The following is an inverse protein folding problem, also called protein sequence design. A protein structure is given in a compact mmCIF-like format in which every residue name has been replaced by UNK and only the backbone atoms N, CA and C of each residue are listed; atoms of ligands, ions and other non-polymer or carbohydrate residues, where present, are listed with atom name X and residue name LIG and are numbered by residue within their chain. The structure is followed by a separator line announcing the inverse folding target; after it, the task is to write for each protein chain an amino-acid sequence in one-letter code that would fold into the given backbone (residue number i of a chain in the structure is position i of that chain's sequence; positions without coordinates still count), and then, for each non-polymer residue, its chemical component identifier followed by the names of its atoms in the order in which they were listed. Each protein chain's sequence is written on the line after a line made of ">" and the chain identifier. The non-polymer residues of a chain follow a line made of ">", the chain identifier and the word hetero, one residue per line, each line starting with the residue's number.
data_IF_215205591618
#
_entry.id   IF_215205591618
#
_cell.length_a   1.000
_cell.length_b   1.000
_cell.length_c   1.000
_cell.angle_alpha   90.00
_cell.angle_beta   90.00
_cell.angle_gamma   90.00
#
_symmetry.space_group_name_H-M   'P 1'
#
loop_
_entity.id
_entity.type
_entity.pdbx_description
1 polymer ?
#
# COMPACT_ATOMS: atom_id res chain seq x y z
N UNK A 1 -7.82 5.77 -12.32
CA UNK A 1 -6.91 6.86 -12.49
C UNK A 1 -7.49 7.31 -13.94
N UNK A 2 -7.07 9.17 -14.14
CA UNK A 2 -7.10 9.04 -15.23
C UNK A 2 -5.76 9.32 -15.89
N UNK A 3 -5.60 9.62 -17.54
CA UNK A 3 -4.09 9.67 -17.96
C UNK A 3 -3.28 10.78 -17.23
N UNK A 4 -4.07 11.83 -16.75
CA UNK A 4 -2.75 12.99 -16.16
C UNK A 4 -2.01 12.00 -14.99
N UNK A 5 -3.39 11.40 -13.99
CA UNK A 5 -2.64 10.79 -12.46
C UNK A 5 -1.87 9.89 -12.97
N UNK A 6 -2.17 8.91 -14.36
CA UNK A 6 -1.20 7.84 -14.38
C UNK A 6 -0.07 8.70 -15.12
N UNK A 7 0.29 9.67 -15.51
CA UNK A 7 1.56 10.49 -15.93
C UNK A 7 2.38 11.26 -15.05
N UNK A 8 1.50 11.70 -14.11
CA UNK A 8 2.49 12.54 -12.41
C UNK A 8 2.68 11.44 -12.19
N UNK A 9 1.86 10.09 -12.10
CA UNK A 9 2.57 8.80 -10.78
C UNK A 9 3.94 8.40 -11.95
N UNK A 10 4.25 7.90 -12.82
CA UNK A 10 5.17 8.00 -13.58
C UNK A 10 6.38 9.07 -13.25
N UNK A 11 6.02 10.27 -13.81
CA UNK A 11 7.33 11.28 -13.65
C UNK A 11 7.62 11.19 -11.90
N UNK A 12 7.03 10.99 -10.81
CA UNK A 12 6.95 10.81 -9.60
C UNK A 12 8.21 9.63 -9.48
N UNK A 13 7.80 8.57 -9.85
CA UNK A 13 8.56 7.44 -10.00
C UNK A 13 9.83 6.51 -10.50
N UNK A 14 9.77 7.72 -11.72
CA UNK A 14 10.54 7.44 -12.67
C UNK A 14 11.67 8.50 -13.23
N UNK A 15 11.18 9.51 -13.00
CA UNK A 15 11.55 10.47 -13.60
C UNK A 15 13.14 11.19 -12.80
N UNK A 16 13.40 10.48 -12.04
CA UNK A 16 15.14 11.12 -11.94
C UNK A 16 15.73 9.55 -11.23
N UNK A 17 17.16 9.88 -11.48
CA UNK A 17 17.97 9.08 -11.03
C UNK A 17 18.45 8.61 -9.85
N UNK A 18 17.76 9.44 -8.87
CA UNK A 18 17.31 9.75 -7.17
C UNK A 18 15.92 8.69 -6.82
N UNK A 19 14.94 9.29 -7.78
CA UNK A 19 13.70 8.78 -7.59
C UNK A 19 14.10 7.17 -7.67
N UNK A 20 14.52 7.12 -9.23
CA UNK A 20 14.72 5.59 -9.55
C UNK A 20 15.36 4.62 -8.53
N UNK A 21 16.45 5.57 -7.51
CA UNK A 21 17.36 4.75 -6.65
C UNK A 21 16.21 4.19 -5.47
N UNK A 22 15.28 5.44 -5.32
CA UNK A 22 14.28 5.30 -4.09
C UNK A 22 13.69 4.16 -4.08
N UNK A 23 13.23 3.84 -5.54
CA UNK A 23 11.95 2.62 -6.34
C UNK A 23 12.75 1.36 -6.17
N UNK A 24 14.01 1.39 -6.32
CA UNK A 24 15.02 -0.10 -6.31
C UNK A 24 14.84 -0.61 -4.84
N UNK A 25 15.27 -2.13 -4.90
CA UNK A 25 15.44 -2.43 -3.59
C UNK A 25 15.97 -1.69 -2.56
N UNK A 26 17.01 -1.38 -2.66
CA UNK A 26 18.32 -1.11 -1.65
C UNK A 26 17.54 0.44 -1.29
N UNK A 27 16.98 1.27 -2.06
CA UNK A 27 16.44 2.46 -1.66
C UNK A 27 15.35 2.43 -1.01
N UNK A 28 14.25 1.54 -1.32
CA UNK A 28 12.97 0.83 -0.32
C UNK A 28 13.26 0.58 0.89
N UNK A 29 14.56 -0.04 0.80
CA UNK A 29 15.31 -0.23 2.29
C UNK A 29 15.61 1.35 3.01
N UNK A 30 16.22 1.93 2.56
CA UNK A 30 16.55 3.12 2.93
C UNK A 30 15.64 3.85 3.36
N UNK A 31 14.69 4.06 2.48
CA UNK A 31 13.96 5.17 2.04
C UNK A 31 12.35 4.86 2.95
N UNK A 32 12.00 3.17 3.23
CA UNK A 32 10.69 3.03 4.26
C UNK A 32 10.81 2.18 4.63
N UNK A 33 10.84 2.23 5.82
CA UNK A 33 11.15 1.63 6.97
C UNK A 33 9.79 0.87 7.60
N UNK A 34 8.87 1.27 7.14
CA UNK A 34 7.72 0.97 6.91
C UNK A 34 7.32 -0.81 6.47
N UNK A 35 8.29 -1.34 5.76
CA UNK A 35 8.43 -2.57 5.38
C UNK A 35 8.75 -3.54 6.20
N UNK A 36 9.60 -2.88 7.38
CA UNK A 36 10.60 -3.83 8.30
C UNK A 36 9.40 -3.51 9.82
N UNK A 37 8.00 -3.09 10.09
CA UNK A 37 6.93 -3.15 10.96
C UNK A 37 5.72 -3.40 10.91
N UNK A 38 5.59 -4.26 9.41
CA UNK A 38 4.50 -5.39 9.10
C UNK A 38 4.14 -5.72 10.71
N UNK A 39 3.51 -6.03 11.18
CA UNK A 39 2.87 -7.54 11.61
C UNK A 39 3.48 -8.96 11.86
N UNK A 40 4.47 -9.50 12.12
CA UNK A 40 4.45 -10.74 12.02
C UNK A 40 4.06 -11.79 11.62
N UNK A 41 2.82 -11.24 12.76
CA UNK A 41 1.14 -12.44 12.14
C UNK A 41 0.38 -12.53 10.66
N UNK A 42 0.92 -11.39 10.26
CA UNK A 42 0.23 -11.21 8.71
C UNK A 42 1.34 -11.74 7.72
N UNK A 43 2.44 -12.06 8.06
CA UNK A 43 3.73 -12.70 7.13
C UNK A 43 3.91 -13.98 7.17
N UNK A 44 3.93 -14.56 8.37
CA UNK A 44 4.80 -16.17 8.46
C UNK A 44 3.72 -17.54 8.10
N UNK A 45 2.55 -17.06 7.35
CA UNK A 45 1.62 -18.40 7.10
C UNK A 45 2.19 -18.82 5.76
N UNK A 46 2.49 -20.04 5.30
CA UNK A 46 3.06 -20.94 4.25
C UNK A 46 1.47 -20.18 3.59
N UNK A 47 1.61 -20.66 2.15
CA UNK A 47 0.64 -20.32 1.01
C UNK A 47 -0.08 -18.70 0.87
N UNK A 48 0.64 -18.00 2.22
CA UNK A 48 -0.11 -17.08 2.12
C UNK A 48 0.33 -15.69 0.52
N UNK A 49 -1.09 -14.87 -0.09
CA UNK A 49 -1.68 -14.57 -1.03
C UNK A 49 -1.69 -13.13 -0.60
N UNK A 50 -0.68 -12.54 -1.36
CA UNK A 50 -0.45 -11.10 -1.26
C UNK A 50 -0.47 -10.54 -2.46
N UNK A 51 -1.34 -9.04 -2.09
CA UNK A 51 -1.67 -8.14 -3.53
C UNK A 51 -0.93 -6.87 -2.90
N UNK A 52 -0.41 -5.93 -4.42
CA UNK A 52 -0.10 -4.99 -3.82
C UNK A 52 -0.85 -3.94 -4.26
N UNK A 53 -1.51 -3.12 -4.21
CA UNK A 53 -2.19 -2.11 -5.13
C UNK A 53 -1.30 -0.66 -5.14
N UNK A 54 -1.48 -0.19 -6.94
CA UNK A 54 -0.24 0.44 -7.10
C UNK A 54 1.26 0.31 -6.93
N UNK A 55 1.91 -0.86 -7.31
CA UNK A 55 2.68 -1.65 -7.24
C UNK A 55 4.10 -1.11 -8.11
N UNK A 56 4.23 -0.16 -8.34
CA UNK A 56 5.05 0.50 -9.40
C UNK A 56 6.13 0.24 -9.82
N UNK A 57 7.05 -0.22 -9.61
CA UNK A 57 8.21 -1.28 -10.02
C UNK A 57 8.56 -2.65 -9.25
N UNK A 58 7.58 -2.74 -8.27
CA UNK A 58 8.14 -4.25 -7.66
C UNK A 58 8.62 -4.16 -6.71
N UNK A 59 9.17 -3.03 -6.48
CA UNK A 59 10.24 -2.83 -5.65
C UNK A 59 10.26 -2.83 -4.05
N UNK A 60 8.96 -3.25 -3.92
CA UNK A 60 8.19 -3.36 -2.38
C UNK A 60 8.29 -5.06 -2.43
N UNK A 61 7.41 -5.74 -3.40
CA UNK A 61 7.35 -6.94 -3.32
C UNK A 61 8.70 -7.84 -3.13
N UNK A 62 9.44 -7.59 -3.93
CA UNK A 62 11.32 -7.72 -4.18
C UNK A 62 11.61 -7.83 -2.62
N UNK A 63 11.30 -6.38 -1.80
CA UNK A 63 12.26 -6.25 -0.52
C UNK A 63 11.52 -6.94 0.51
N UNK A 64 10.66 -7.47 0.54
CA UNK A 64 9.31 -8.02 1.40
C UNK A 64 10.29 -9.65 0.75
N UNK A 65 10.21 -9.93 -0.54
CA UNK A 65 10.74 -11.21 -0.42
C UNK A 65 12.10 -11.80 -0.36
N UNK A 66 13.15 -10.40 -0.47
CA UNK A 66 14.82 -10.94 0.18
C UNK A 66 14.61 -10.38 1.69
N UNK A 67 13.62 -9.98 2.31
CA UNK A 67 14.39 -9.28 3.12
C UNK A 67 13.27 -10.63 4.44
N UNK A 68 12.07 -10.89 4.63
CA UNK A 68 11.42 -11.64 5.00
C UNK A 68 11.63 -12.55 4.94
N UNK A 69 12.32 -13.26 3.39
CA UNK A 69 12.60 -14.81 3.23
C UNK A 69 10.72 -15.42 3.00
N UNK A 70 9.81 -14.66 2.57
CA UNK A 70 8.84 -15.69 2.36
C UNK A 70 8.98 -16.78 1.13
N UNK A 71 8.65 -18.15 2.24
CA UNK A 71 8.56 -19.21 1.90
C UNK A 71 7.65 -19.01 1.70
N UNK A 72 7.25 -19.40 0.33
CA UNK A 72 5.23 -19.75 0.17
C UNK A 72 4.72 -19.26 -0.02
N UNK A 73 4.70 -17.81 0.01
CA UNK A 73 4.15 -16.56 -0.38
C UNK A 73 4.38 -16.16 -2.21
N UNK A 74 2.80 -16.32 -2.34
CA UNK A 74 2.56 -15.91 -3.69
C UNK A 74 2.07 -14.16 -3.65
N UNK A 75 2.61 -13.78 -4.22
CA UNK A 75 2.51 -11.77 -4.51
C UNK A 75 1.93 -11.67 -6.03
N UNK A 76 1.18 -10.58 -6.33
CA UNK A 76 0.94 -9.94 -7.22
C UNK A 76 0.68 -8.74 -6.80
N UNK A 77 1.07 -7.90 -8.16
CA UNK A 77 1.04 -6.23 -8.15
C UNK A 77 0.01 -5.88 -9.15
N UNK A 78 -0.39 -4.79 -8.80
CA UNK A 78 -1.12 -4.02 -9.99
C UNK A 78 -0.86 -2.70 -10.18
N UNK A 79 -0.53 -2.40 -11.38
CA UNK A 79 -0.13 -1.19 -11.84
C UNK A 79 -1.24 -0.52 -13.04
N UNK A 80 -1.24 0.50 -12.68
CA UNK A 80 -2.17 1.10 -13.79
C UNK A 80 -1.25 2.19 -15.19
N UNK A 81 -0.16 2.09 -14.71
CA UNK A 81 1.10 2.53 -15.73
C UNK A 81 1.77 1.59 -16.26
N UNK A 82 1.22 1.11 -18.30
CA UNK A 82 2.54 0.34 -18.58
C UNK A 82 3.70 0.59 -18.76
N UNK A 83 4.37 1.51 -18.18
CA UNK A 83 5.60 1.58 -18.42
C UNK A 83 6.27 1.03 -16.85
N UNK A 84 5.41 1.63 -15.66
CA UNK A 84 5.84 0.91 -14.36
C UNK A 84 5.61 -0.66 -14.34
N UNK A 85 4.30 -1.07 -14.95
CA UNK A 85 3.93 -2.83 -15.00
C UNK A 85 4.96 -3.51 -15.72
N UNK A 86 4.98 -3.02 -16.75
CA UNK A 86 6.22 -3.62 -17.52
C UNK A 86 7.82 -3.76 -16.50
N UNK A 87 7.91 -2.83 -16.11
CA UNK A 87 9.12 -2.76 -15.28
C UNK A 87 8.99 -4.17 -13.89
N UNK A 88 7.94 -3.28 -13.47
CA UNK A 88 7.53 -4.43 -11.96
C UNK A 88 7.62 -6.53 -12.69
N UNK A 89 6.96 -6.45 -14.15
CA UNK A 89 7.06 -7.48 -14.23
C UNK A 89 8.90 -8.57 -14.44
N UNK A 90 9.52 -7.37 -15.44
CA UNK A 90 11.21 -7.71 -15.88
C UNK A 90 12.02 -7.89 -14.20
N UNK A 91 11.97 -6.64 -13.39
CA UNK A 91 12.16 -7.21 -12.24
C UNK A 91 11.76 -8.39 -11.22
N UNK A 92 10.60 -9.08 -11.37
CA UNK A 92 10.13 -10.20 -10.77
C UNK A 92 11.09 -11.41 -11.35
N UNK A 93 10.92 -11.67 -13.27
CA UNK A 93 11.54 -12.45 -13.77
C UNK A 93 13.13 -12.08 -13.60
N UNK A 94 13.40 -11.34 -13.43
CA UNK A 94 14.98 -11.25 -12.96
C UNK A 94 15.38 -11.73 -12.23
N UNK A 95 14.73 -11.36 -10.55
CA UNK A 95 14.99 -12.25 -9.50
C UNK A 95 14.70 -13.34 -9.12
N UNK A 96 14.12 -13.89 -10.57
CA UNK A 96 13.50 -15.89 -10.23
C UNK A 96 12.28 -15.47 -9.27
N UNK A 97 10.87 -14.75 -9.34
CA UNK A 97 10.53 -14.81 -8.43
C UNK A 97 8.74 -15.00 -8.71
N UNK A 98 8.01 -16.16 -8.02
CA UNK A 98 6.66 -15.85 -8.77
C UNK A 98 5.93 -15.13 -8.04
N UNK A 99 6.32 -14.02 -8.43
CA UNK A 99 5.19 -12.69 -8.34
C UNK A 99 4.63 -12.21 -10.09
N UNK A 100 3.68 -11.41 -10.19
CA UNK A 100 2.63 -11.15 -11.23
C UNK A 100 2.58 -9.84 -11.50
N UNK A 101 2.94 -8.99 -12.14
CA UNK A 101 2.59 -7.67 -12.80
C UNK A 101 1.09 -7.67 -13.40
N UNK A 102 -0.13 -7.05 -12.73
CA UNK A 102 -1.19 -6.98 -13.91
C UNK A 102 -1.30 -5.21 -14.10
N UNK A 103 -1.46 -5.26 -15.15
CA UNK A 103 -1.74 -4.06 -15.93
C UNK A 103 -3.06 -3.72 -15.63
N UNK A 104 -3.98 -2.70 -14.79
CA UNK A 104 -5.07 -2.61 -14.30
C UNK A 104 -5.29 -1.07 -13.21
N UNK A 105 -6.58 -0.99 -13.58
CA UNK A 105 -7.19 0.66 -12.71
C UNK A 105 -7.44 0.10 -11.43
N UNK A 106 -6.78 0.62 -10.25
CA UNK A 106 -6.64 0.42 -8.92
C UNK A 106 -8.10 0.18 -8.02
N UNK A 107 -9.08 0.87 -9.02
CA UNK A 107 -10.50 0.93 -8.92
C UNK A 107 -10.95 0.15 -9.35
N UNK A 108 -10.78 -0.81 -10.10
CA UNK A 108 -11.37 -1.92 -11.20
C UNK A 108 -10.12 -3.65 -10.53
N UNK A 109 -10.19 -4.31 -9.66
CA UNK A 109 -9.33 -5.11 -9.82
C UNK A 109 -9.69 -6.25 -10.51
N UNK A 110 -8.77 -7.25 -11.38
CA UNK A 110 -8.82 -7.90 -12.55
C UNK A 110 -9.09 -8.95 -11.11
N UNK A 111 -9.45 -9.43 -10.03
CA UNK A 111 -9.20 -10.65 -8.71
C UNK A 111 -10.94 -10.84 -8.58
N UNK A 112 -10.77 -12.51 -8.28
CA UNK A 112 -12.08 -12.51 -7.49
C UNK A 112 -12.13 -12.17 -5.75
N UNK A 113 -13.76 -12.00 -5.58
CA UNK A 113 -13.85 -11.97 -4.02
C UNK A 113 -12.94 -12.41 -3.30
N UNK A 114 -12.58 -12.14 -2.14
CA UNK A 114 -11.62 -13.25 -0.98
C UNK A 114 -9.95 -13.72 -1.88
N UNK A 115 -10.16 -13.10 -2.94
CA UNK A 115 -8.37 -13.83 -3.71
C UNK A 115 -7.41 -13.77 -2.72
N UNK A 116 -7.44 -12.50 -1.77
CA UNK A 116 -5.70 -12.32 -0.98
C UNK A 116 -6.16 -12.74 0.52
N UNK A 117 -5.03 -12.82 1.04
CA UNK A 117 -4.76 -13.09 2.85
C UNK A 117 -4.07 -11.59 3.15
N UNK A 118 -3.56 -10.94 2.32
CA UNK A 118 -2.67 -9.26 2.69
C UNK A 118 -2.95 -8.36 1.65
N UNK A 119 -3.40 -7.48 1.54
CA UNK A 119 -3.24 -5.85 0.52
C UNK A 119 -2.65 -5.08 1.19
N UNK A 120 -1.73 -4.81 0.14
CA UNK A 120 -0.80 -3.19 0.56
C UNK A 120 -1.27 -2.51 0.02
N UNK A 121 -1.24 -1.09 0.19
CA UNK A 121 -1.90 0.07 -0.89
C UNK A 121 -0.34 1.08 0.01
N UNK A 122 0.75 1.78 -1.14
CA UNK A 122 1.40 2.76 -0.26
C UNK A 122 1.70 3.85 -1.81
N UNK A 123 1.41 4.56 -1.10
CA UNK A 123 1.80 6.35 -1.90
C UNK A 123 0.93 5.72 -3.48
N UNK A 124 0.02 5.88 -3.36
CA UNK A 124 -1.05 5.58 -4.35
C UNK A 124 -2.52 6.56 -3.97
N UNK A 125 -3.02 6.55 -2.95
CA UNK A 125 -3.88 7.23 -2.56
C UNK A 125 -3.81 8.67 -2.68
N UNK A 126 -2.79 9.41 -2.26
CA UNK A 126 -2.59 10.80 -2.83
C UNK A 126 -2.68 11.17 -4.09
N UNK A 127 -2.49 10.30 -5.04
CA UNK A 127 -3.04 10.78 -6.35
C UNK A 127 -4.35 10.69 -6.95
N UNK A 128 -6.01 10.20 -6.15
CA UNK A 128 -6.52 10.33 -6.17
C UNK A 128 -7.79 11.26 -5.76
N UNK A 129 -8.22 11.36 -5.95
CA UNK A 129 -9.91 12.25 -5.48
C UNK A 129 -10.58 11.37 -4.67
N UNK A 130 -11.06 11.92 -3.89
CA UNK A 130 -11.76 11.48 -2.08
C UNK A 130 -12.64 9.86 -2.92
N UNK A 131 -13.60 10.37 -3.88
CA UNK A 131 -13.97 9.04 -4.74
C UNK A 131 -13.34 8.15 -5.51
N UNK A 132 -11.96 8.53 -6.18
CA UNK A 132 -10.90 7.01 -6.70
C UNK A 132 -10.41 6.94 -5.54
N UNK A 133 -9.89 8.04 -4.21
CA UNK A 133 -9.73 6.26 -2.96
C UNK A 133 -10.51 5.87 -2.82
N UNK A 134 -11.86 6.65 -2.49
CA UNK A 134 -13.03 4.96 -1.94
C UNK A 134 -13.17 3.80 -2.95
N UNK A 135 -12.87 4.05 -4.04
CA UNK A 135 -13.00 2.85 -5.05
C UNK A 135 -11.87 1.75 -4.89
N UNK A 136 -10.96 2.54 -4.83
CA UNK A 136 -9.68 1.34 -4.46
C UNK A 136 -9.95 1.01 -2.92
N UNK A 137 -10.26 1.70 -2.29
CA UNK A 137 -10.56 1.33 -0.61
C UNK A 137 -11.57 -0.16 -0.68
N UNK A 138 -12.49 0.27 -1.71
CA UNK A 138 -13.61 -0.69 -1.78
C UNK A 138 -13.70 -2.13 -2.79
N UNK A 139 -12.53 -2.23 -3.23
CA UNK A 139 -11.64 -2.88 -4.34
C UNK A 139 -10.96 -3.84 -3.58
N UNK A 140 -10.09 -2.97 -2.61
CA UNK A 140 -9.24 -3.44 -2.04
C UNK A 140 -10.16 -4.56 -0.45
N UNK A 141 -11.01 -4.18 -0.10
CA UNK A 141 -12.00 -4.66 0.80
C UNK A 141 -12.74 -6.24 0.40
N UNK A 142 -13.02 -6.14 -1.27
CA UNK A 142 -13.46 -7.49 -2.01
C UNK A 142 -12.62 -8.14 -1.98
N UNK A 143 -11.55 -8.22 -2.44
CA UNK A 143 -10.33 -9.22 -2.77
C UNK A 143 -9.70 -9.39 -1.85
N UNK A 144 -9.60 -8.93 -0.34
CA UNK A 144 -9.33 -9.42 0.82
C UNK A 144 -10.34 -10.52 1.12
N UNK A 145 -9.86 -11.68 1.24
CA UNK A 145 -10.77 -12.82 2.37
C UNK A 145 -11.35 -12.22 3.53
N UNK A 146 -12.05 -12.97 4.40
CA UNK A 146 -12.68 -12.31 5.42
C UNK A 146 -11.84 -12.59 6.50
N UNK A 147 -11.42 -11.43 7.83
CA UNK A 147 -10.15 -11.69 8.49
C UNK A 147 -9.21 -11.54 8.20
N UNK A 148 -9.08 -11.13 6.81
CA UNK A 148 -8.06 -10.62 6.09
C UNK A 148 -7.63 -9.12 6.65
N UNK A 149 -6.48 -8.69 6.04
CA UNK A 149 -5.87 -7.20 6.63
C UNK A 149 -4.93 -6.36 5.76
N UNK A 150 -5.68 -5.26 5.50
CA UNK A 150 -4.91 -4.12 4.14
C UNK A 150 -3.97 -3.49 5.55
N UNK A 151 -2.96 -3.32 4.70
CA UNK A 151 -1.94 -2.25 5.04
C UNK A 151 -1.87 -1.06 4.70
N UNK A 152 -1.86 0.59 4.44
CA UNK A 152 -2.27 0.89 4.12
C UNK A 152 -1.19 2.33 4.71
N UNK A 153 -0.47 2.87 3.93
CA UNK A 153 0.31 4.28 4.12
C UNK A 153 0.47 5.10 2.63
N UNK A 154 0.60 6.52 2.95
CA UNK A 154 0.98 7.77 1.90
C UNK A 154 1.36 8.96 2.89
N UNK A 155 1.74 10.15 2.09
CA UNK A 155 2.16 11.28 2.72
C UNK A 155 0.57 11.84 3.73
N UNK A 156 1.24 12.67 4.73
CA UNK A 156 0.49 13.37 5.28
C UNK A 156 0.60 15.11 5.20
N UNK A 157 -0.30 15.77 5.35
CA UNK A 157 -0.02 16.80 5.67
C UNK A 157 0.68 17.24 6.14
N UNK A 158 1.54 18.56 5.99
CA UNK A 158 2.04 19.17 7.30
C UNK A 158 1.45 19.57 8.60
N UNK A 159 2.44 19.17 9.97
CA UNK A 159 2.03 19.40 11.02
C UNK A 159 3.31 19.48 11.71
N UNK A 160 2.79 20.36 12.94
CA UNK A 160 4.06 20.79 14.19
C UNK A 160 4.74 21.45 13.96
N UNK A 161 5.72 21.76 15.01
CA UNK A 161 6.60 22.89 14.98
C UNK A 161 7.77 22.99 13.83
N UNK A 162 7.75 21.59 12.92
CA UNK A 162 8.61 21.51 11.22
C UNK A 162 7.45 21.59 10.24
N UNK A 163 6.54 22.12 10.23
CA UNK A 163 5.25 21.73 9.56
C UNK A 163 6.07 22.91 7.88
N UNK A 164 6.65 23.93 7.82
CA UNK A 164 7.52 24.77 7.32
C UNK A 164 8.41 24.06 6.45
N UNK A 165 9.24 23.11 6.91
CA UNK A 165 10.17 22.47 6.41
C UNK A 165 9.20 21.32 5.57
N UNK A 166 8.68 20.44 6.07
CA UNK A 166 7.86 19.51 5.43
C UNK A 166 7.04 20.08 4.41
N UNK A 167 6.00 21.66 4.13
CA UNK A 167 5.75 21.70 3.19
C UNK A 167 6.85 22.08 2.08
N UNK A 168 8.36 22.82 2.78
CA UNK A 168 8.82 22.63 1.24
C UNK A 168 9.38 21.47 0.85
N UNK A 169 9.10 20.57 0.99
CA UNK A 169 9.51 19.06 1.10
C UNK A 169 8.60 18.52 -0.21
N UNK A 170 7.21 18.54 0.51
CA UNK A 170 6.30 18.10 -0.29
C UNK A 170 5.60 19.06 -1.27
N UNK A 171 6.28 19.99 -1.61
CA UNK A 171 6.48 20.47 -2.86
C UNK A 171 6.88 19.40 -4.04
N UNK A 172 7.89 18.58 -3.67
CA UNK A 172 8.41 17.64 -4.82
C UNK A 172 7.52 16.28 -4.73
N UNK A 173 6.28 16.29 -3.96
CA UNK A 173 5.60 15.09 -4.14
C UNK A 173 4.09 15.50 -4.04
N UNK A 174 3.67 16.17 -5.28
CA UNK A 174 2.32 16.60 -5.44
C UNK A 174 1.16 15.49 -5.13
N UNK A 175 0.26 15.85 -4.90
CA UNK A 175 -0.83 14.89 -4.79
C UNK A 175 -1.38 15.22 -3.43
N UNK A 176 -3.27 14.52 -3.23
CA UNK A 176 -4.14 14.93 -2.25
C UNK A 176 -3.34 14.43 -0.84
N UNK A 177 -2.76 15.44 0.16
CA UNK A 177 -2.21 14.63 1.42
C UNK A 177 -3.23 14.42 2.62
N UNK A 178 -3.94 13.49 2.50
CA UNK A 178 -4.91 13.10 3.47
C UNK A 178 -4.83 13.30 4.88
N UNK A 179 -5.37 13.56 6.01
CA UNK A 179 -5.28 13.09 7.51
C UNK A 179 -5.29 11.69 7.89
N UNK A 180 -4.42 11.44 9.13
CA UNK A 180 -4.53 9.95 9.40
C UNK A 180 -6.54 9.34 9.63
N UNK A 181 -7.38 10.09 10.34
CA UNK A 181 -8.38 10.16 10.50
C UNK A 181 -9.57 10.22 9.35
N UNK A 182 -9.05 11.08 8.19
CA UNK A 182 -9.38 10.90 6.93
C UNK A 182 -9.65 9.75 6.39
N UNK A 183 -8.20 9.01 6.05
CA UNK A 183 -8.44 8.04 5.51
C UNK A 183 -8.88 6.66 6.15
N UNK A 184 -8.98 6.94 7.46
CA UNK A 184 -9.05 5.27 8.43
C UNK A 184 -11.26 5.71 8.05
N UNK A 185 -11.63 6.44 8.06
CA UNK A 185 -13.04 7.29 8.47
C UNK A 185 -13.11 6.94 6.51
N UNK A 186 -12.49 6.84 5.41
CA UNK A 186 -12.74 6.48 4.58
C UNK A 186 -12.83 4.53 4.25
N UNK A 187 -11.73 4.22 4.81
CA UNK A 187 -11.55 2.77 4.63
C UNK A 187 -12.90 2.32 5.35
N UNK A 188 -13.37 2.93 6.66
CA UNK A 188 -14.54 2.38 7.04
C UNK A 188 -15.91 2.38 6.42
N UNK A 189 -16.17 3.53 5.81
CA UNK A 189 -17.05 4.08 4.56
C UNK A 189 -16.59 3.20 3.31
N UNK A 190 -15.63 2.49 3.16
CA UNK A 190 -15.36 1.04 1.83
C UNK A 190 -15.64 -0.10 2.35
N UNK A 191 -16.06 -0.32 3.33
CA UNK A 191 -16.25 -1.84 3.63
C UNK A 191 -15.22 -2.79 4.78
N UNK A 192 -14.85 -2.04 5.15
CA UNK A 192 -13.86 -2.29 6.46
C UNK A 192 -14.21 -2.01 7.61
N UNK A 193 -14.25 -3.37 8.41
CA UNK A 193 -15.22 -3.42 9.44
C UNK A 193 -14.69 -2.38 10.83
N UNK A 194 -12.87 -2.93 10.85
CA UNK A 194 -11.65 -2.09 11.71
C UNK A 194 -11.25 -1.45 11.16
N UNK A 195 -10.61 -0.56 11.71
CA UNK A 195 -9.10 0.17 11.22
C UNK A 195 -8.59 0.96 12.39
N UNK A 196 -7.13 0.67 12.42
CA UNK A 196 -6.20 1.35 13.48
C UNK A 196 -5.22 2.08 13.06
N UNK A 197 -4.20 3.14 13.37
CA UNK A 197 -3.43 3.73 13.18
C UNK A 197 -2.57 2.27 13.13
N UNK A 198 -1.56 2.29 12.01
CA UNK A 198 -0.37 1.24 12.03
C UNK A 198 0.81 2.42 12.47
N UNK A 199 1.01 1.98 13.59
CA UNK A 199 2.48 2.30 14.35
C UNK A 199 4.14 1.84 13.60
N UNK A 200 4.02 2.50 12.65
CA UNK A 200 5.37 2.50 11.67
C UNK A 200 6.25 3.93 11.94
N UNK A 201 6.95 3.45 12.36
CA UNK A 201 8.56 4.30 12.79
C UNK A 201 8.55 5.38 11.74
N UNK A 202 8.58 6.59 11.99
CA UNK A 202 8.82 7.43 11.20
C UNK A 202 10.30 7.27 10.90
N UNK A 203 10.23 7.92 9.21
CA UNK A 203 11.34 7.73 8.61
C UNK A 203 12.31 8.90 9.73
N UNK A 204 14.04 8.52 8.91
CA UNK A 204 14.53 9.56 10.29
C UNK A 204 14.93 10.69 9.65
N UNK A 205 15.30 10.39 7.72
CA UNK A 205 15.17 11.81 7.09
C UNK A 205 14.99 11.24 5.60
N UNK A 206 14.40 12.20 5.07
CA UNK A 206 13.71 13.89 5.42
C UNK A 206 12.51 13.30 6.38
N UNK A 207 12.09 14.33 7.20
CA UNK A 207 11.07 14.18 8.34
C UNK A 207 9.45 14.68 7.56
N UNK A 208 9.51 13.46 6.55
CA UNK A 208 8.03 13.48 5.79
C UNK A 208 7.32 13.21 6.59
N UNK A 209 5.76 13.96 6.80
CA UNK A 209 4.82 13.20 7.34
C UNK A 209 4.43 12.12 6.71
N UNK A 210 3.56 11.45 7.40
CA UNK A 210 3.25 10.18 6.61
C UNK A 210 1.79 9.73 7.67
N UNK A 211 0.90 9.32 6.71
CA UNK A 211 -0.18 8.81 7.25
C UNK A 211 0.13 6.44 7.33
N UNK A 212 -0.50 6.32 8.36
CA UNK A 212 -0.38 4.48 7.66
C UNK A 212 -1.41 3.76 8.84
N UNK A 213 -2.33 2.83 8.43
CA UNK A 213 -3.18 2.84 9.34
C UNK A 213 -3.38 0.91 8.59
N UNK A 214 -3.81 0.27 9.41
CA UNK A 214 -3.96 -1.01 9.12
C UNK A 214 -6.00 -1.22 9.18
N UNK A 215 -6.37 -2.03 8.01
CA UNK A 215 -7.93 -2.13 8.13
C UNK A 215 -8.21 -3.71 7.79
N UNK A 216 -9.35 -4.05 8.46
CA UNK A 216 -9.90 -5.43 8.20
C UNK A 216 -11.14 -5.55 7.95
N UNK A 217 -11.83 -6.36 7.12
CA UNK A 217 -13.02 -7.18 7.11
C UNK A 217 -12.85 -8.17 8.41
N UNK A 218 -13.94 -8.50 8.62
CA UNK A 218 -14.23 -9.29 9.69
C UNK A 218 -15.06 -10.79 9.24
N UNK A 219 -15.13 -11.63 9.85
CA UNK A 219 -15.42 -12.86 9.44
C UNK A 219 -16.99 -12.93 9.46
N UNK A 220 -18.08 -13.37 8.85
CA UNK A 220 -19.31 -13.23 9.29
C UNK A 220 -19.56 -13.70 10.82
N UNK A 221 -20.49 -12.64 11.09
CA UNK A 221 -20.86 -13.23 12.44
C UNK A 221 -19.79 -12.71 13.53
N UNK A 222 -18.74 -12.42 13.61
CA UNK A 222 -17.98 -11.70 14.11
C UNK A 222 -18.10 -10.22 14.68
N UNK A 223 -17.72 -9.53 15.61
CA UNK A 223 -18.34 -8.35 15.93
C UNK A 223 -17.10 -8.01 17.28
N UNK A 224 -17.03 -6.61 16.54
CA UNK A 224 -15.53 -5.84 17.80
C UNK A 224 -16.34 -5.20 18.99
N UNK A 225 -15.91 -5.49 19.82
CA UNK A 225 -16.65 -4.82 21.33
C UNK A 225 -15.15 -4.06 22.01
N UNK A 226 -15.40 -2.61 21.99
CA UNK A 226 -14.03 -2.05 22.88
C UNK A 226 -12.88 -2.41 22.35
N UNK A 227 -12.13 -3.16 22.42
CA UNK A 227 -11.00 -3.80 21.75
C UNK A 227 -10.58 -5.27 21.20
N UNK A 228 -12.09 -5.79 22.01
CA UNK A 228 -11.96 -7.44 21.70
C UNK A 228 -12.24 -7.99 20.65
N UNK A 229 -12.61 -8.52 19.90
CA UNK A 229 -12.67 -9.65 18.90
C UNK A 229 -13.47 -10.76 19.30
N UNK A 230 -15.32 -10.18 19.14
CA UNK A 230 -15.77 -11.30 19.48
C UNK A 230 -16.35 -12.10 18.63
N UNK A 231 -16.70 -13.80 18.51
CA UNK A 231 -16.37 -14.81 17.72
C UNK A 231 -17.95 -14.83 17.69
N UNK A 232 -19.16 -15.66 16.94
CA UNK A 232 -20.46 -15.67 16.75
C UNK A 232 -20.78 -16.78 17.71
N UNK A 233 -21.59 -16.62 18.87
CA UNK A 233 -21.39 -17.75 19.72
C UNK A 233 -22.48 -19.33 19.21
#
# INVERSE_FOLDING_TARGET
>A
MTPDQIAERERQLAGSWWRRFLQSVPGQMFSNPPAYSLPREMLMQADTRMLEIGCGAGSRILLFDQKLRFQGVSAAGVEPSPKLARRAERAFLDNGRPATAVLAGPDALPFRDGAFDVVYCDDLLRFLDVRGAQAVLREAARVLRPGALMLAWDLAPPAGRFAWWQRLWLRRYPGRHATQQSLMGLAERSGFDYTREANLRPFFWPPVPRVSFIAATLPPGWRIEGRNLIAPG
#
